data_IF_742646071619
#
_entry.id   IF_742646071619
#
_cell.length_a   1.000
_cell.length_b   1.000
_cell.length_c   1.000
_cell.angle_alpha   90.00
_cell.angle_beta   90.00
_cell.angle_gamma   90.00
#
_symmetry.space_group_name_H-M   'P 1'
#
loop_
_entity.id
_entity.type
_entity.pdbx_description
1 polymer ?
#
# COMPACT_ATOMS: atom_id res chain seq x y z
N UNK A 1 -28.11 16.28 -25.17
CA UNK A 1 -27.16 15.44 -26.19
C UNK A 1 -26.47 14.34 -26.06
N UNK A 2 -26.97 13.63 -26.93
CA UNK A 2 -26.66 12.00 -27.49
C UNK A 2 -25.23 11.65 -26.70
N UNK A 3 -25.50 10.15 -26.07
CA UNK A 3 -24.45 9.57 -25.95
C UNK A 3 -23.19 9.46 -26.83
N UNK A 4 -22.15 9.71 -26.91
CA UNK A 4 -21.13 9.64 -27.59
C UNK A 4 -20.61 8.39 -28.65
N UNK A 5 -21.10 7.27 -27.83
CA UNK A 5 -20.34 5.52 -27.79
C UNK A 5 -21.85 5.27 -29.12
N UNK A 6 -22.86 5.00 -28.19
CA UNK A 6 -24.02 4.72 -29.04
C UNK A 6 -24.82 5.46 -29.84
N UNK A 7 -24.89 6.69 -29.86
CA UNK A 7 -25.50 7.88 -30.41
C UNK A 7 -26.97 7.30 -30.18
N UNK A 8 -27.89 6.77 -29.58
CA UNK A 8 -29.38 6.73 -29.82
C UNK A 8 -29.58 7.26 -28.09
N UNK A 9 -29.09 7.44 -27.45
CA UNK A 9 -29.50 7.55 -25.93
C UNK A 9 -29.22 9.05 -25.32
N UNK A 10 -29.83 9.78 -24.82
CA UNK A 10 -29.45 10.96 -23.68
C UNK A 10 -27.88 10.77 -23.32
N UNK A 11 -27.32 11.51 -23.62
CA UNK A 11 -26.07 11.34 -22.37
C UNK A 11 -26.39 11.50 -20.90
N UNK A 12 -26.16 11.23 -20.08
CA UNK A 12 -26.42 11.31 -18.56
C UNK A 12 -25.74 11.27 -17.64
N UNK A 13 -24.56 10.94 -18.31
CA UNK A 13 -22.88 10.87 -17.52
C UNK A 13 -21.68 11.43 -18.16
N UNK A 14 -21.43 12.38 -17.18
CA UNK A 14 -20.19 13.25 -17.95
C UNK A 14 -18.90 12.88 -17.31
N UNK A 15 -17.63 11.96 -18.01
CA UNK A 15 -16.96 12.11 -17.11
C UNK A 15 -15.60 13.11 -17.44
N UNK A 16 -15.06 13.54 -17.27
CA UNK A 16 -13.43 14.35 -17.15
C UNK A 16 -12.50 13.49 -16.93
N UNK A 17 -11.71 12.96 -17.94
CA UNK A 17 -10.07 12.38 -17.49
C UNK A 17 -8.91 13.79 -17.48
N UNK A 18 -8.36 13.39 -16.93
CA UNK A 18 -6.64 14.42 -17.18
C UNK A 18 -5.76 13.55 -16.98
N UNK A 19 -5.49 13.58 -18.14
CA UNK A 19 -3.91 12.87 -18.42
C UNK A 19 -2.81 13.70 -18.83
N UNK A 20 -1.85 13.98 -17.80
CA UNK A 20 -0.56 14.89 -18.31
C UNK A 20 -1.63 16.62 -17.77
N UNK A 21 -1.38 17.09 -18.64
CA UNK A 21 -1.74 18.25 -18.87
C UNK A 21 -2.78 18.77 -19.69
N UNK A 22 -3.40 17.43 -20.58
CA UNK A 22 -4.75 17.41 -21.45
C UNK A 22 -5.83 16.80 -20.63
N UNK A 23 -6.99 17.11 -20.97
CA UNK A 23 -8.34 17.34 -20.59
C UNK A 23 -9.37 16.54 -21.27
N UNK A 24 -9.49 15.52 -21.00
CA UNK A 24 -10.65 14.83 -22.38
C UNK A 24 -12.01 14.78 -21.58
N UNK A 25 -12.55 15.20 -22.55
CA UNK A 25 -14.56 15.04 -21.92
C UNK A 25 -15.34 14.17 -22.59
N UNK A 26 -15.88 13.06 -22.19
CA UNK A 26 -16.82 11.92 -22.15
C UNK A 26 -18.07 11.92 -21.78
N UNK A 27 -19.01 12.05 -23.01
CA UNK A 27 -20.29 12.57 -22.48
C UNK A 27 -21.08 10.92 -22.65
N UNK A 28 -21.61 10.41 -21.97
CA UNK A 28 -21.64 8.57 -21.85
C UNK A 28 -23.42 8.74 -21.44
N UNK A 29 -23.90 7.90 -21.91
CA UNK A 29 -25.62 7.45 -21.26
C UNK A 29 -24.98 6.57 -20.36
N UNK A 30 -26.20 6.38 -19.15
CA UNK A 30 -25.74 5.06 -18.10
C UNK A 30 -25.19 3.97 -18.58
N UNK A 31 -25.78 3.39 -19.69
CA UNK A 31 -25.44 2.00 -19.92
C UNK A 31 -24.11 1.73 -20.75
N UNK A 32 -23.19 2.55 -21.74
CA UNK A 32 -22.25 2.75 -22.51
C UNK A 32 -21.31 3.22 -21.12
N UNK A 33 -21.34 3.77 -20.02
CA UNK A 33 -20.80 4.37 -18.95
C UNK A 33 -20.73 3.17 -18.17
N UNK A 34 -21.14 1.92 -18.36
CA UNK A 34 -21.10 0.99 -16.84
C UNK A 34 -20.47 0.16 -18.04
N UNK A 35 -20.63 -0.05 -19.29
CA UNK A 35 -19.93 -1.38 -19.54
C UNK A 35 -17.94 -0.86 -20.13
N UNK A 36 -18.15 0.43 -20.44
CA UNK A 36 -16.47 1.06 -19.96
C UNK A 36 -15.70 0.86 -19.05
N UNK A 37 -16.21 0.23 -18.18
CA UNK A 37 -15.60 -0.27 -16.65
C UNK A 37 -14.89 1.24 -16.05
N UNK A 38 -15.51 2.41 -16.25
CA UNK A 38 -14.70 3.94 -15.54
C UNK A 38 -15.62 4.12 -14.42
N UNK A 39 -16.88 3.61 -15.04
CA UNK A 39 -17.79 3.53 -13.58
C UNK A 39 -17.56 2.73 -12.48
N UNK A 40 -16.95 1.44 -12.59
CA UNK A 40 -16.80 0.65 -11.61
C UNK A 40 -15.28 1.07 -10.30
N UNK A 41 -15.10 2.49 -10.52
CA UNK A 41 -14.37 3.11 -9.50
C UNK A 41 -15.96 4.02 -8.49
N UNK A 42 -16.88 4.23 -8.97
CA UNK A 42 -17.62 5.06 -8.41
C UNK A 42 -18.55 3.95 -8.18
N UNK A 43 -19.26 3.17 -8.92
CA UNK A 43 -20.01 2.09 -8.37
C UNK A 43 -19.82 1.20 -7.22
N UNK A 44 -18.82 0.78 -6.86
CA UNK A 44 -18.54 -0.33 -5.68
C UNK A 44 -17.80 0.61 -4.30
N UNK A 45 -18.55 0.77 -3.54
CA UNK A 45 -18.27 1.50 -2.46
C UNK A 45 -16.76 0.77 -1.92
N UNK A 46 -16.30 -0.66 -1.89
CA UNK A 46 -15.26 -1.56 -2.30
C UNK A 46 -14.24 -1.22 -2.44
N UNK A 47 -14.42 -0.82 -3.88
CA UNK A 47 -13.21 -0.56 -5.01
C UNK A 47 -12.70 0.77 -4.94
N UNK A 48 -13.72 1.40 -4.18
CA UNK A 48 -13.46 3.22 -4.69
C UNK A 48 -12.65 3.17 -3.09
N UNK A 49 -13.27 2.29 -2.43
CA UNK A 49 -12.35 2.70 -0.67
C UNK A 49 -10.75 1.82 -1.22
N UNK A 50 -10.91 0.59 -1.88
CA UNK A 50 -9.64 0.03 -2.71
C UNK A 50 -8.48 0.91 -2.93
N UNK A 51 -9.60 1.68 -4.22
CA UNK A 51 -8.64 2.78 -4.98
C UNK A 51 -8.17 4.15 -4.14
N UNK A 52 -8.72 4.58 -3.35
CA UNK A 52 -8.88 5.62 -2.43
C UNK A 52 -7.43 5.34 -1.22
N UNK A 53 -7.31 4.25 -1.02
CA UNK A 53 -6.63 3.66 -0.08
C UNK A 53 -5.38 3.28 -1.01
N UNK A 54 -5.43 2.96 -2.28
CA UNK A 54 -4.19 3.03 -2.87
C UNK A 54 -3.67 4.07 -3.19
N UNK A 55 -4.16 5.24 -3.49
CA UNK A 55 -3.97 6.41 -4.22
C UNK A 55 -3.53 7.10 -2.62
N UNK A 56 -4.07 6.80 -1.55
CA UNK A 56 -3.55 7.24 -0.45
C UNK A 56 -2.21 6.73 0.22
N UNK A 57 -2.01 5.41 -0.48
CA UNK A 57 -0.88 4.86 0.74
C UNK A 57 0.07 4.51 -0.57
N UNK A 58 -0.04 4.93 -2.15
CA UNK A 58 0.90 5.35 -2.69
C UNK A 58 1.37 3.75 -2.96
N UNK A 59 0.00 2.95 -3.41
CA UNK A 59 0.64 1.64 -4.09
C UNK A 59 0.87 1.63 -5.17
N UNK A 60 1.46 2.03 -6.01
CA UNK A 60 2.24 2.39 -7.12
C UNK A 60 2.49 0.78 -7.09
N UNK A 61 2.50 -0.01 -8.45
CA UNK A 61 2.66 -1.19 -8.29
C UNK A 61 4.81 -1.43 -8.68
N UNK A 62 4.88 -1.53 -7.35
CA UNK A 62 6.76 -1.82 -6.67
C UNK A 62 6.67 -3.61 -7.26
N UNK A 63 7.61 -3.25 -8.48
CA UNK A 63 7.61 -4.96 -9.16
C UNK A 63 8.05 -5.52 -7.33
N UNK A 64 7.20 -6.26 -6.87
CA UNK A 64 7.47 -7.17 -6.70
C UNK A 64 7.91 -8.54 -6.70
N UNK A 65 9.10 -8.50 -6.61
CA UNK A 65 10.07 -9.96 -6.69
C UNK A 65 8.86 -10.83 -5.95
N UNK A 66 8.70 -12.03 -6.34
CA UNK A 66 7.62 -12.69 -6.26
C UNK A 66 8.18 -13.30 -5.08
N UNK A 67 7.80 -13.41 -3.83
CA UNK A 67 8.23 -13.56 -2.54
C UNK A 67 6.97 -15.20 -2.15
N UNK A 68 8.11 -16.61 -1.83
CA UNK A 68 7.81 -17.13 -1.95
C UNK A 68 6.85 -17.46 -0.28
N UNK A 69 5.87 -18.27 -0.07
CA UNK A 69 4.82 -18.73 0.74
C UNK A 69 5.51 -18.46 2.32
N UNK A 70 5.42 -17.96 3.53
CA UNK A 70 5.89 -18.42 4.57
C UNK A 70 6.13 -19.67 4.82
N UNK A 71 7.79 -19.67 5.11
CA UNK A 71 8.02 -21.70 5.30
C UNK A 71 7.24 -22.20 6.91
N UNK A 72 6.73 -21.08 7.72
CA UNK A 72 6.26 -21.68 9.18
C UNK A 72 4.80 -21.98 8.89
N UNK A 73 3.92 -21.05 8.10
CA UNK A 73 2.97 -20.98 8.30
C UNK A 73 2.22 -20.82 6.75
N UNK A 74 2.56 -21.31 5.55
CA UNK A 74 2.38 -21.46 4.54
C UNK A 74 1.83 -20.01 4.33
N UNK A 75 1.41 -19.09 4.82
CA UNK A 75 1.15 -17.51 4.45
C UNK A 75 1.42 -16.76 3.02
N UNK A 76 1.22 -16.44 2.28
CA UNK A 76 1.63 -15.83 0.87
C UNK A 76 1.29 -14.36 1.34
N UNK A 77 2.83 -13.09 0.65
CA UNK A 77 2.59 -12.02 0.57
C UNK A 77 1.03 -11.66 -0.17
N UNK A 78 0.50 -11.95 -1.39
CA UNK A 78 -0.60 -11.36 -1.52
C UNK A 78 -2.10 -11.79 -0.57
N UNK A 79 -1.76 -12.48 0.35
CA UNK A 79 -2.68 -12.41 1.18
C UNK A 79 -2.66 -11.04 2.53
N UNK A 80 -1.62 -10.66 2.61
CA UNK A 80 -0.94 -9.60 3.49
C UNK A 80 -1.65 -8.58 2.72
N UNK A 81 -1.78 -8.19 1.22
CA UNK A 81 -2.21 -7.28 0.82
C UNK A 81 -3.76 -7.01 0.73
N UNK A 82 -3.88 -8.30 0.91
CA UNK A 82 -5.76 -8.38 0.27
C UNK A 82 -5.96 -8.10 2.05
N UNK A 83 -5.78 -8.86 3.26
CA UNK A 83 -6.35 -8.64 4.62
C UNK A 83 -5.53 -7.45 5.25
N UNK A 84 -4.60 -7.22 4.99
CA UNK A 84 -3.42 -6.14 5.75
C UNK A 84 -2.85 -6.96 7.24
N UNK A 85 -3.28 -8.25 7.06
CA UNK A 85 -2.93 -8.78 8.19
C UNK A 85 -1.76 -10.27 7.76
N UNK A 86 -0.52 -10.41 8.99
CA UNK A 86 0.52 -11.15 8.57
C UNK A 86 -0.27 -12.62 9.30
N UNK A 87 0.28 -13.85 8.84
CA UNK A 87 -0.39 -14.88 9.40
C UNK A 87 0.16 -15.55 10.71
N UNK A 88 1.39 -15.15 10.84
CA UNK A 88 2.90 -15.74 11.64
C UNK A 88 3.46 -14.84 12.24
N UNK A 89 4.31 -14.95 13.77
CA UNK A 89 5.54 -13.92 13.89
C UNK A 89 6.39 -14.02 13.12
N UNK A 90 6.55 -15.41 12.21
CA UNK A 90 7.93 -15.48 11.70
C UNK A 90 7.85 -14.78 10.18
N UNK A 91 6.07 -14.20 9.61
CA UNK A 91 6.06 -13.61 8.74
C UNK A 91 6.55 -12.16 8.88
N UNK A 92 6.79 -11.58 9.79
CA UNK A 92 7.73 -10.28 10.08
C UNK A 92 8.77 -10.33 9.11
N UNK A 93 9.66 -11.81 9.81
CA UNK A 93 11.54 -11.49 9.45
C UNK A 93 10.84 -11.85 7.78
N UNK A 94 10.38 -13.03 7.65
CA UNK A 94 10.07 -13.37 6.45
C UNK A 94 10.07 -12.40 5.05
N UNK A 95 9.10 -11.43 5.40
CA UNK A 95 8.66 -10.41 4.81
C UNK A 95 9.47 -9.03 4.60
N UNK A 96 10.49 -9.31 5.55
CA UNK A 96 10.79 -7.75 5.67
C UNK A 96 11.05 -6.69 4.97
N UNK A 97 11.59 -7.17 3.46
CA UNK A 97 12.59 -6.76 2.24
C UNK A 97 10.90 -5.78 1.81
N UNK A 98 9.81 -6.39 1.51
CA UNK A 98 8.35 -5.91 1.18
C UNK A 98 7.99 -5.59 2.65
N UNK A 99 7.82 -5.61 3.57
CA UNK A 99 7.49 -4.62 4.63
C UNK A 99 7.66 -3.55 4.90
N UNK A 100 9.56 -3.41 4.93
CA UNK A 100 9.96 -1.98 5.47
C UNK A 100 9.02 -1.31 4.60
N UNK A 101 8.97 -0.94 2.96
CA UNK A 101 8.85 0.36 2.83
C UNK A 101 7.57 0.57 2.62
N UNK A 102 6.24 -0.49 2.83
CA UNK A 102 5.01 -0.16 3.17
C UNK A 102 4.63 0.69 4.37
N UNK A 103 5.58 -0.25 5.67
CA UNK A 103 5.85 0.28 6.79
C UNK A 103 6.36 2.30 7.33
N UNK A 104 7.31 2.50 6.50
CA UNK A 104 8.03 3.84 6.45
C UNK A 104 6.96 4.62 5.43
N UNK A 105 5.67 3.81 4.63
CA UNK A 105 4.89 4.77 3.81
C UNK A 105 3.91 5.53 5.31
N UNK A 106 3.15 3.85 5.40
CA UNK A 106 2.14 4.42 6.52
C UNK A 106 2.82 5.12 7.83
N UNK A 107 3.73 5.06 8.13
CA UNK A 107 4.16 5.43 9.62
C UNK A 107 5.09 6.60 9.48
N UNK A 108 6.26 6.57 8.65
CA UNK A 108 7.19 7.33 8.45
C UNK A 108 8.91 6.65 8.37
N UNK A 109 8.51 6.19 9.11
CA UNK A 109 9.96 5.38 9.79
C UNK A 109 9.20 3.99 9.89
N UNK A 110 9.95 3.15 10.19
CA UNK A 110 10.33 1.32 10.24
C UNK A 110 10.61 1.59 11.44
N UNK A 111 11.38 2.24 12.21
CA UNK A 111 11.59 2.14 13.74
C UNK A 111 11.12 2.34 14.58
N UNK A 112 10.05 2.18 16.04
CA UNK A 112 10.18 3.18 16.55
C UNK A 112 11.05 3.82 17.67
N UNK A 113 11.18 5.09 17.71
CA UNK A 113 11.55 6.18 18.78
C UNK A 113 11.10 7.17 19.79
N UNK A 114 9.75 7.02 19.55
CA UNK A 114 8.73 7.43 20.63
C UNK A 114 8.83 6.73 22.03
N UNK A 115 8.11 7.28 22.89
CA UNK A 115 7.35 6.86 24.30
C UNK A 115 7.87 5.53 24.47
N UNK A 116 8.27 5.25 25.51
CA UNK A 116 8.94 3.91 26.00
C UNK A 116 8.00 3.81 26.97
N UNK A 117 7.25 2.41 27.63
CA UNK A 117 6.89 2.73 28.78
C UNK A 117 7.61 2.31 30.20
N UNK A 118 6.96 3.26 31.24
CA UNK A 118 8.33 3.54 32.14
C UNK A 118 8.29 2.18 33.04
N UNK A 119 7.69 1.32 33.56
CA UNK A 119 8.11 -0.37 33.87
C UNK A 119 8.88 -1.45 33.34
N UNK A 120 9.05 -0.65 31.73
CA UNK A 120 9.91 -1.64 31.26
C UNK A 120 11.30 -0.79 29.94
N UNK A 121 11.47 0.06 30.39
CA UNK A 121 12.11 1.02 29.61
C UNK A 121 13.23 1.38 29.74
N UNK A 122 13.72 0.97 30.83
CA UNK A 122 15.63 0.55 31.56
C UNK A 122 16.32 -0.45 30.55
N UNK A 123 15.14 -1.92 30.57
CA UNK A 123 15.09 -3.23 30.07
C UNK A 123 16.09 -2.22 28.25
N UNK A 124 15.13 -1.91 27.95
CA UNK A 124 15.04 -1.69 26.83
C UNK A 124 16.07 -0.15 26.06
N UNK A 125 16.62 0.43 27.05
CA UNK A 125 17.32 1.42 27.23
C UNK A 125 18.86 0.69 26.75
N UNK A 126 18.88 0.17 27.78
CA UNK A 126 20.25 -0.74 27.84
C UNK A 126 20.20 -1.67 27.23
N UNK A 127 19.35 -2.43 26.77
CA UNK A 127 19.69 -3.19 24.82
C UNK A 127 19.65 -2.06 23.85
N UNK A 128 19.42 -0.90 23.52
CA UNK A 128 19.76 -0.18 22.73
C UNK A 128 21.28 0.66 22.77
N UNK A 129 21.65 1.07 24.39
CA UNK A 129 23.03 1.38 24.55
C UNK A 129 23.82 0.01 23.81
N UNK A 130 23.68 -1.40 24.24
CA UNK A 130 24.63 -2.37 23.90
C UNK A 130 24.61 -2.29 22.56
N UNK A 131 23.61 -2.43 22.05
CA UNK A 131 23.43 -2.65 20.55
C UNK A 131 24.45 -1.61 19.54
N UNK A 132 24.12 -0.41 20.07
CA UNK A 132 25.18 0.70 19.76
C UNK A 132 26.57 1.03 20.02
N UNK A 133 26.32 0.25 21.16
CA UNK A 133 28.73 0.17 21.31
C UNK A 133 29.06 -0.96 20.86
N UNK A 134 28.29 -2.11 20.36
CA UNK A 134 28.75 -2.96 19.48
C UNK A 134 29.04 -2.98 18.24
N UNK A 135 27.80 -1.86 17.60
CA UNK A 135 28.03 -1.35 16.14
C UNK A 135 29.24 -0.10 15.91
N UNK A 136 29.09 0.27 17.07
CA UNK A 136 30.69 1.66 17.15
C UNK A 136 31.99 0.46 17.43
N UNK A 137 32.10 -0.43 17.99
CA UNK A 137 33.34 -1.82 18.43
C UNK A 137 33.88 -2.07 16.66
N UNK A 138 32.55 -2.59 16.19
CA UNK A 138 32.45 -3.48 14.85
C UNK A 138 33.12 -2.27 13.75
N UNK A 139 32.79 -1.16 14.01
CA UNK A 139 33.53 0.00 12.98
C UNK A 139 34.54 0.16 13.20
N UNK A 140 35.09 0.31 14.59
CA UNK A 140 36.60 0.54 14.98
C UNK A 140 37.36 -0.43 14.12
N UNK A 141 36.97 -1.70 14.44
CA UNK A 141 38.07 -2.90 14.52
C UNK A 141 37.88 -3.37 13.06
N UNK A 142 37.19 -2.55 11.80
CA UNK A 142 37.14 -2.89 10.43
C UNK A 142 37.94 -2.06 9.97
N UNK A 143 38.86 -1.16 10.20
CA UNK A 143 40.15 -0.53 10.21
C UNK A 143 40.89 -1.70 10.27
#
# INVERSE_FOLDING_TARGET
MLCQECHSRPATVHLTKVIGDEVEQLHLCAECAREKGELQIFTDPAALMQNLLANFVGFQPVEVQEVPACPTCGFGFGEFRATGRLGCPSCYAHFEAQLKPILRRLHGTTDHRGKLPARRGDQYRRGRQMAEIKERLTRAVAH
#
